data_IF_597460805558
#
_entry.id   IF_597460805558
#
_cell.length_a   1.000
_cell.length_b   1.000
_cell.length_c   1.000
_cell.angle_alpha   90.00
_cell.angle_beta   90.00
_cell.angle_gamma   90.00
#
_symmetry.space_group_name_H-M   'P 1'
#
loop_
_entity.id
_entity.type
_entity.pdbx_description
1 polymer ?
#
# COMPACT_ATOMS: atom_id res chain seq x y z
N UNK A 1 14.77 -3.70 -11.94
CA UNK A 1 14.29 -3.01 -13.46
C UNK A 1 14.75 -1.54 -13.77
N UNK A 2 14.78 -0.84 -14.51
CA UNK A 2 15.02 0.66 -14.60
C UNK A 2 14.09 1.12 -14.92
N UNK A 3 13.85 2.68 -13.84
CA UNK A 3 12.82 3.29 -14.83
C UNK A 3 12.09 3.78 -16.22
N UNK A 4 11.39 3.30 -16.50
CA UNK A 4 10.74 3.23 -18.12
C UNK A 4 10.61 5.17 -18.29
N UNK A 5 10.43 5.55 -17.33
CA UNK A 5 10.00 7.78 -17.38
C UNK A 5 11.31 7.97 -16.45
N UNK A 6 11.84 9.05 -17.26
CA UNK A 6 12.65 10.00 -16.52
C UNK A 6 12.26 10.58 -15.54
N UNK A 7 13.12 10.58 -14.29
CA UNK A 7 12.90 11.90 -13.63
C UNK A 7 13.26 13.33 -13.96
N UNK A 8 11.13 13.63 -13.44
CA UNK A 8 11.46 15.59 -13.67
C UNK A 8 11.95 16.15 -12.10
N UNK A 9 12.19 17.33 -12.39
CA UNK A 9 12.92 18.22 -11.67
C UNK A 9 11.47 18.35 -10.54
N UNK A 10 11.72 18.32 -9.41
CA UNK A 10 10.70 19.44 -8.31
C UNK A 10 10.60 20.83 -8.21
N UNK A 11 9.80 21.25 -8.05
CA UNK A 11 9.62 22.96 -7.16
C UNK A 11 11.00 22.63 -6.12
N UNK A 12 11.65 23.10 -5.98
CA UNK A 12 12.72 23.75 -4.37
C UNK A 12 11.86 23.15 -3.31
N UNK A 13 11.02 24.05 -2.86
CA UNK A 13 10.02 24.10 -1.51
C UNK A 13 9.23 22.54 -1.13
N UNK A 14 8.78 21.79 -2.96
CA UNK A 14 8.73 20.13 -2.36
C UNK A 14 9.50 19.51 -2.14
N UNK A 15 10.64 19.63 -2.95
CA UNK A 15 11.80 18.45 -2.55
C UNK A 15 12.32 19.03 -1.14
N UNK A 16 12.50 19.94 -1.29
CA UNK A 16 13.05 20.05 0.80
C UNK A 16 12.46 19.69 1.35
N UNK A 17 10.83 19.60 1.09
CA UNK A 17 10.13 18.93 2.32
C UNK A 17 9.62 17.49 2.18
N UNK A 18 10.12 17.32 1.38
CA UNK A 18 10.26 15.46 1.01
C UNK A 18 11.71 15.05 1.61
N UNK A 19 12.95 15.57 1.44
CA UNK A 19 14.14 15.33 1.87
C UNK A 19 13.67 15.36 3.56
N UNK A 20 12.95 16.46 4.33
CA UNK A 20 12.57 16.60 5.84
C UNK A 20 11.77 15.42 6.45
N UNK A 21 10.82 15.17 5.55
CA UNK A 21 9.91 13.88 5.98
C UNK A 21 10.68 12.61 5.52
N UNK A 22 11.08 12.27 4.74
CA UNK A 22 11.21 11.15 4.12
C UNK A 22 12.53 10.65 4.31
N UNK A 23 13.99 11.98 4.29
CA UNK A 23 15.46 11.84 3.88
C UNK A 23 15.55 11.70 2.45
N UNK A 24 15.04 11.42 1.49
CA UNK A 24 15.38 11.07 0.55
C UNK A 24 13.71 11.38 -0.68
N UNK A 25 14.35 12.08 -1.66
CA UNK A 25 13.10 12.30 -2.81
C UNK A 25 12.28 10.86 -3.34
N UNK A 26 11.03 10.85 -3.39
CA UNK A 26 11.03 9.64 -3.78
C UNK A 26 10.46 9.82 -5.09
N UNK A 27 11.21 8.57 -5.67
CA UNK A 27 11.09 8.08 -7.08
C UNK A 27 9.44 8.71 -7.69
N UNK A 28 8.21 8.16 -7.26
CA UNK A 28 7.34 8.19 -7.35
C UNK A 28 6.70 9.98 -8.41
N UNK A 29 7.33 10.66 -6.58
CA UNK A 29 7.14 12.34 -7.19
C UNK A 29 8.13 12.44 -8.28
N UNK A 30 9.26 12.35 -8.67
CA UNK A 30 9.70 12.81 -9.78
C UNK A 30 9.33 12.36 -10.83
N UNK A 31 9.14 11.41 -11.33
CA UNK A 31 8.34 10.55 -12.10
C UNK A 31 7.05 11.13 -12.64
N UNK A 32 5.53 11.48 -11.71
CA UNK A 32 4.70 11.96 -11.49
C UNK A 32 4.98 13.85 -12.11
N UNK A 33 5.98 14.10 -11.75
CA UNK A 33 6.34 15.29 -11.85
C UNK A 33 6.40 16.03 -13.57
N UNK A 34 6.63 14.71 -14.32
CA UNK A 34 6.82 15.27 -16.08
C UNK A 34 5.61 15.48 -16.47
N UNK A 35 4.04 15.32 -15.97
CA UNK A 35 3.19 16.36 -15.91
C UNK A 35 2.22 16.45 -14.27
N UNK A 36 2.83 17.88 -14.02
CA UNK A 36 2.41 18.39 -12.51
C UNK A 36 1.18 18.89 -12.39
N UNK A 37 0.08 19.13 -13.16
CA UNK A 37 -1.15 18.61 -13.11
C UNK A 37 -1.67 17.27 -12.32
N UNK A 38 -1.14 16.18 -13.22
CA UNK A 38 -1.59 14.74 -12.68
C UNK A 38 -0.18 14.65 -11.21
N UNK A 39 0.80 15.54 -10.58
CA UNK A 39 1.15 14.84 -9.59
C UNK A 39 0.86 16.19 -8.91
N UNK A 40 0.07 17.21 -9.05
CA UNK A 40 -0.72 18.11 -7.99
C UNK A 40 -2.12 17.05 -7.90
N UNK A 41 -2.55 16.75 -8.44
CA UNK A 41 -4.41 16.16 -8.33
C UNK A 41 -3.81 14.88 -7.09
N UNK A 42 -2.71 14.01 -7.54
CA UNK A 42 -2.16 12.76 -6.92
C UNK A 42 -2.17 13.37 -5.85
N UNK A 43 -1.23 14.42 -4.96
CA UNK A 43 -0.71 15.04 -3.89
C UNK A 43 -1.99 15.11 -2.68
N UNK A 44 -2.61 16.13 -3.80
CA UNK A 44 -4.21 16.87 -3.19
C UNK A 44 -4.94 15.14 -2.54
N UNK A 45 -4.98 14.77 -3.29
CA UNK A 45 -5.85 13.73 -3.09
C UNK A 45 -5.05 13.05 -1.70
N UNK A 46 -3.77 12.11 -2.01
CA UNK A 46 -3.05 11.63 -1.48
C UNK A 46 -3.39 11.81 0.68
N UNK A 47 -2.88 13.38 0.30
CA UNK A 47 -3.42 14.30 1.48
C UNK A 47 -4.50 14.01 1.78
N UNK A 48 -5.63 14.37 1.58
CA UNK A 48 -7.03 13.98 1.93
C UNK A 48 -7.16 12.69 2.60
N UNK A 49 -6.91 11.61 1.87
CA UNK A 49 -6.69 10.25 2.46
C UNK A 49 -6.45 10.08 3.42
N UNK A 50 -4.39 10.38 4.11
CA UNK A 50 -4.29 10.95 5.20
C UNK A 50 -4.67 11.74 6.09
N UNK A 51 -5.19 12.41 6.06
CA UNK A 51 -6.16 12.78 6.99
C UNK A 51 -7.81 12.24 7.62
N UNK A 52 -7.90 10.83 6.92
CA UNK A 52 -9.19 10.54 7.02
C UNK A 52 -8.88 9.51 8.30
N UNK A 53 -9.65 9.84 9.51
CA UNK A 53 -9.89 8.86 10.48
C UNK A 53 -10.84 8.04 11.20
N UNK A 54 -11.36 7.82 10.45
CA UNK A 54 -13.22 6.81 11.32
C UNK A 54 -12.26 5.06 10.73
N UNK A 55 -11.24 4.60 10.05
CA UNK A 55 -10.89 3.55 9.90
C UNK A 55 -9.25 3.50 10.41
N UNK A 56 -9.22 2.73 11.10
CA UNK A 56 -8.08 2.37 12.04
C UNK A 56 -6.45 3.19 11.46
N UNK A 57 -5.80 3.76 11.48
CA UNK A 57 -4.56 3.91 10.55
C UNK A 57 -3.58 2.59 10.74
N UNK A 58 -3.75 1.58 11.32
CA UNK A 58 -3.20 0.56 11.26
C UNK A 58 -3.84 -0.57 10.32
N UNK A 59 -5.10 -0.62 10.29
CA UNK A 59 -6.16 -1.65 8.99
C UNK A 59 -5.20 -1.09 7.55
N UNK A 60 -5.54 0.57 7.62
CA UNK A 60 -5.19 1.33 6.40
C UNK A 60 -3.43 1.05 5.84
N UNK A 61 -2.59 1.13 6.96
CA UNK A 61 -1.19 0.79 6.58
C UNK A 61 -1.08 -1.20 6.18
N UNK A 62 -1.60 -1.46 6.88
CA UNK A 62 -1.82 -3.31 6.74
C UNK A 62 -2.17 -3.17 5.32
N UNK A 63 -3.38 -2.98 4.92
CA UNK A 63 -4.24 -3.09 3.85
C UNK A 63 -3.32 -2.57 3.17
N UNK A 64 -2.49 -1.87 2.48
CA UNK A 64 -1.72 -1.18 1.50
C UNK A 64 -0.90 -1.53 1.60
N UNK A 65 0.14 -2.47 2.62
CA UNK A 65 0.95 -3.02 2.38
C UNK A 65 0.50 -4.56 1.72
N UNK A 66 -0.53 -5.41 1.69
CA UNK A 66 -1.02 -6.65 1.43
C UNK A 66 -1.45 -6.36 -0.01
N UNK A 67 -2.04 -5.32 -0.79
CA UNK A 67 -2.17 -4.89 -1.95
C UNK A 67 -0.79 -4.45 -2.34
N UNK A 68 0.48 -3.89 -2.30
CA UNK A 68 1.55 -3.64 -2.51
C UNK A 68 2.24 -5.30 -3.23
N UNK A 69 2.29 -5.91 -1.85
CA UNK A 69 2.95 -7.26 -2.15
C UNK A 69 2.40 -8.35 -3.00
N UNK A 70 0.59 -7.64 -2.79
CA UNK A 70 0.26 -8.64 -4.29
C UNK A 70 0.57 -8.35 -5.29
N UNK A 71 0.39 -7.06 -5.77
CA UNK A 71 0.62 -6.27 -6.90
C UNK A 71 2.58 -6.62 -7.43
N UNK A 72 3.13 -6.52 -6.22
CA UNK A 72 4.36 -6.93 -6.16
C UNK A 72 5.12 -5.38 -6.68
N UNK A 73 4.63 -4.45 -6.08
CA UNK A 73 5.06 -2.92 -5.70
C UNK A 73 5.99 -2.74 -4.38
N UNK A 74 7.28 -2.71 -5.04
CA UNK A 74 8.62 -3.19 -4.12
C UNK A 74 8.72 -1.81 -3.24
N UNK A 75 8.56 -0.30 -3.74
CA UNK A 75 8.05 0.70 -3.31
C UNK A 75 7.03 1.14 -2.69
N UNK A 76 5.66 0.69 -3.06
CA UNK A 76 4.90 0.89 -1.90
C UNK A 76 4.99 -0.26 -0.82
N UNK A 77 5.89 -1.38 -0.77
CA UNK A 77 5.83 -2.43 0.47
C UNK A 77 6.81 -2.00 0.90
N UNK A 78 7.80 -1.49 0.93
CA UNK A 78 8.66 -0.49 1.22
C UNK A 78 8.74 0.99 2.46
N UNK A 79 8.18 1.54 1.42
CA UNK A 79 7.85 2.91 2.29
C UNK A 79 6.64 2.51 3.12
N UNK A 80 5.47 2.01 3.29
CA UNK A 80 4.28 1.43 3.91
C UNK A 80 4.84 0.83 5.40
N UNK A 81 6.14 0.26 4.81
CA UNK A 81 6.79 -0.53 5.92
C UNK A 81 7.52 0.51 7.18
N UNK A 82 8.39 1.20 6.24
CA UNK A 82 8.85 2.60 6.78
C UNK A 82 7.68 3.61 7.76
N UNK A 83 6.74 3.53 7.19
CA UNK A 83 5.59 4.15 7.56
C UNK A 83 4.94 3.58 8.96
N UNK A 84 4.93 2.36 8.99
CA UNK A 84 4.10 1.30 10.20
C UNK A 84 5.23 1.83 11.19
N UNK A 85 6.77 2.15 10.83
CA UNK A 85 7.70 2.26 12.02
C UNK A 85 7.10 3.49 12.24
N UNK A 86 6.78 5.02 11.57
CA UNK A 86 6.58 5.86 11.72
C UNK A 86 5.28 6.17 12.99
N UNK A 87 4.23 5.33 12.68
CA UNK A 87 3.08 5.17 13.55
C UNK A 87 3.07 4.19 14.67
N UNK A 88 4.35 3.94 15.21
CA UNK A 88 4.76 3.09 16.34
C UNK A 88 3.92 1.71 16.28
N UNK A 89 3.47 0.89 14.85
CA UNK A 89 2.53 -0.01 14.96
C UNK A 89 4.11 -1.45 15.06
N UNK A 90 3.62 -2.82 15.42
CA UNK A 90 4.48 -3.67 15.78
C UNK A 90 4.85 -3.77 14.62
N UNK A 91 6.26 -4.05 14.43
CA UNK A 91 6.70 -3.87 13.01
C UNK A 91 7.12 -5.60 13.07
N UNK A 92 6.78 -6.60 14.19
CA UNK A 92 7.03 -8.01 14.33
C UNK A 92 5.91 -8.45 13.18
N UNK A 93 4.72 -7.57 13.65
CA UNK A 93 3.70 -7.85 12.83
C UNK A 93 3.11 -7.55 11.30
N UNK A 94 3.60 -6.25 11.39
CA UNK A 94 4.03 -5.86 10.29
C UNK A 94 5.11 -5.93 8.90
N UNK A 95 5.99 -6.60 9.72
CA UNK A 95 6.72 -7.60 8.62
C UNK A 95 6.55 -8.88 7.90
N UNK A 96 5.14 -9.34 8.75
CA UNK A 96 4.42 -10.56 8.30
C UNK A 96 3.70 -10.17 7.68
N UNK A 97 3.01 -8.84 6.91
CA UNK A 97 2.08 -9.02 5.86
C UNK A 97 2.54 -9.60 4.72
N UNK A 98 3.16 -9.73 4.24
CA UNK A 98 3.60 -10.45 2.79
C UNK A 98 3.07 -11.84 2.91
N UNK A 99 2.76 -12.46 4.25
CA UNK A 99 2.71 -13.76 4.07
C UNK A 99 1.39 -13.72 5.65
N UNK A 100 0.80 -13.52 5.43
CA UNK A 100 0.19 -12.96 6.57
C UNK A 100 -1.04 -14.35 6.85
N UNK A 101 -1.38 -15.13 6.05
CA UNK A 101 -2.82 -16.35 5.82
C UNK A 101 -1.41 -17.07 6.66
N UNK A 102 0.24 -16.79 6.59
CA UNK A 102 0.71 -18.16 7.19
C UNK A 102 1.59 -17.82 8.72
N UNK A 103 0.93 -16.61 9.22
CA UNK A 103 1.10 -15.75 10.65
C UNK A 103 0.22 -15.63 11.46
N UNK A 104 0.38 -16.30 12.98
CA UNK A 104 -0.67 -16.22 13.74
C UNK A 104 -0.58 -14.64 14.06
N UNK A 105 -0.05 -13.61 14.35
CA UNK A 105 0.53 -12.52 14.22
C UNK A 105 -1.01 -11.13 14.62
N UNK A 106 -2.10 -11.95 13.57
CA UNK A 106 -2.84 -11.04 13.26
C UNK A 106 -4.68 -11.50 14.14
N UNK A 107 -5.19 -10.62 14.16
CA UNK A 107 -6.22 -10.63 15.12
C UNK A 107 -7.55 -11.24 13.76
N UNK A 108 -8.53 -11.74 14.31
CA UNK A 108 -9.63 -12.11 13.14
C UNK A 108 -9.92 -10.73 12.15
N UNK A 109 -9.99 -9.59 12.81
CA UNK A 109 -10.61 -8.18 11.86
C UNK A 109 -9.53 -8.18 11.05
N UNK A 110 -8.05 -7.95 11.37
CA UNK A 110 -6.79 -7.25 10.90
C UNK A 110 -6.99 -8.71 9.75
N UNK A 111 -7.14 -10.20 9.89
CA UNK A 111 -7.33 -11.19 8.82
C UNK A 111 -8.20 -10.95 7.52
N UNK A 112 -9.36 -10.53 8.04
CA UNK A 112 -10.09 -9.97 7.10
C UNK A 112 -10.12 -8.64 6.31
N UNK A 113 -9.38 -7.75 6.83
CA UNK A 113 -8.67 -6.41 6.00
C UNK A 113 -8.06 -7.04 5.25
N UNK A 114 -6.90 -7.52 5.52
CA UNK A 114 -5.79 -8.29 4.42
C UNK A 114 -6.67 -9.08 3.47
N UNK A 115 -7.54 -10.04 3.71
CA UNK A 115 -8.43 -10.73 2.90
C UNK A 115 -8.75 -9.73 1.55
N UNK A 116 -9.75 -8.64 2.30
CA UNK A 116 -10.57 -7.65 1.61
C UNK A 116 -9.48 -6.82 0.87
N UNK A 117 -8.14 -6.84 1.29
CA UNK A 117 -7.24 -5.41 0.75
C UNK A 117 -6.54 -6.97 -0.84
N UNK A 118 -6.98 -7.88 -0.52
CA UNK A 118 -6.35 -8.60 -1.71
C UNK A 118 -7.65 -9.23 -1.96
N UNK A 119 -8.70 -9.14 -2.10
CA UNK A 119 -9.56 -9.72 -2.53
C UNK A 119 -10.18 -8.68 -3.72
N UNK A 120 -9.98 -7.16 -3.23
CA UNK A 120 -10.36 -5.92 -4.23
C UNK A 120 -9.04 -5.73 -5.12
N UNK A 121 -7.75 -6.18 -5.09
CA UNK A 121 -6.56 -6.36 -5.57
C UNK A 121 -6.75 -7.26 -6.88
N UNK A 122 -7.56 -8.60 -6.93
CA UNK A 122 -7.56 -9.28 -7.67
C UNK A 122 -8.13 -8.40 -9.49
N UNK A 123 -8.02 -9.39 -10.32
CA UNK A 123 -8.80 -8.70 -11.35
C UNK A 123 -9.36 -10.10 -12.16
N UNK A 124 -10.84 -10.05 -12.43
CA UNK A 124 -12.04 -9.56 -11.50
C UNK A 124 -11.72 -9.43 -10.22
N UNK A 125 -11.71 -8.43 -9.25
CA UNK A 125 -12.03 -8.40 -7.83
C UNK A 125 -13.32 -9.41 -7.41
N UNK A 126 -12.94 -10.52 -6.07
CA UNK A 126 -13.12 -11.57 -6.12
C UNK A 126 -13.61 -11.62 -3.95
N UNK A 127 -14.16 -9.76 -4.30
CA UNK A 127 -14.65 -9.88 -2.69
C UNK A 127 -16.03 -10.45 -2.81
N UNK A 128 -16.33 -11.32 -1.43
CA UNK A 128 -17.42 -11.55 -1.17
C UNK A 128 -18.49 -11.14 -0.51
N UNK A 129 -19.83 -11.31 -0.42
CA UNK A 129 -20.85 -10.94 0.39
C UNK A 129 -20.24 -11.17 1.56
N UNK A 130 -20.21 -12.16 2.43
CA UNK A 130 -19.87 -12.99 3.33
C UNK A 130 -18.58 -11.95 4.23
N UNK A 131 -17.46 -11.71 3.43
CA UNK A 131 -16.44 -10.99 3.79
C UNK A 131 -16.76 -9.81 4.37
N UNK A 132 -17.71 -8.80 3.01
CA UNK A 132 -17.86 -7.53 3.02
C UNK A 132 -19.24 -7.47 4.41
N UNK A 133 -19.92 -8.25 4.21
CA UNK A 133 -20.79 -8.40 6.01
C UNK A 133 -20.10 -8.33 7.05
N UNK A 134 -19.01 -9.17 7.65
CA UNK A 134 -18.38 -9.09 8.20
C UNK A 134 -17.38 -8.12 8.59
N UNK A 135 -16.78 -7.43 7.73
CA UNK A 135 -16.24 -6.39 8.05
C UNK A 135 -17.28 -4.79 8.16
N UNK A 136 -18.72 -4.93 7.79
CA UNK A 136 -19.43 -4.12 7.66
C UNK A 136 -20.22 -4.05 9.32
N UNK A 137 -20.45 -4.97 9.81
CA UNK A 137 -20.77 -5.45 11.10
C UNK A 137 -19.53 -4.78 12.15
N UNK A 138 -18.17 -4.87 11.90
CA UNK A 138 -17.26 -5.11 12.54
C UNK A 138 -16.58 -3.50 13.01
N UNK A 139 -16.85 -2.92 11.74
CA UNK A 139 -16.02 -1.67 11.66
C UNK A 139 -17.50 -0.54 11.13
N UNK A 140 -18.59 -0.83 10.89
CA UNK A 140 -19.63 0.17 10.63
C UNK A 140 -19.29 0.49 9.31
N UNK A 141 -20.64 1.19 8.32
CA UNK A 141 -20.69 1.57 7.51
C UNK A 141 -19.48 2.64 6.68
N UNK A 142 -19.21 3.60 7.64
CA UNK A 142 -18.47 5.21 7.39
C UNK A 142 -16.74 4.37 7.23
N UNK A 143 -16.24 3.02 8.12
CA UNK A 143 -15.12 3.07 8.46
C UNK A 143 -14.67 2.16 7.32
N UNK A 144 -16.08 1.47 6.84
CA UNK A 144 -15.61 0.06 5.68
C UNK A 144 -15.75 1.00 4.49
N UNK A 145 -16.34 2.00 4.22
CA UNK A 145 -16.06 3.39 3.27
C UNK A 145 -14.86 3.47 3.04
N UNK A 146 -14.46 4.10 4.32
CA UNK A 146 -12.85 4.52 3.92
C UNK A 146 -11.84 3.83 3.51
N UNK A 147 -12.05 3.14 4.31
CA UNK A 147 -10.95 1.26 4.15
C UNK A 147 -10.76 1.20 2.73
N UNK A 148 -12.28 1.05 2.09
CA UNK A 148 -12.32 0.43 0.46
C UNK A 148 -11.65 1.65 -0.28
N UNK A 149 -12.33 2.86 -0.10
CA UNK A 149 -11.40 4.07 -1.22
C UNK A 149 -9.84 3.72 -0.68
N UNK A 150 -9.18 3.81 0.64
CA UNK A 150 -7.65 3.70 0.97
C UNK A 150 -7.30 2.83 -0.18
N UNK A 151 -7.91 1.36 -0.25
CA UNK A 151 -7.53 -0.09 -0.86
C UNK A 151 -7.20 0.77 -2.61
N UNK A 152 -8.43 1.20 -2.67
CA UNK A 152 -8.92 1.59 -4.34
C UNK A 152 -7.67 2.28 -4.60
N UNK A 153 -7.29 3.77 -3.59
CA UNK A 153 -5.86 4.14 -3.76
C UNK A 153 -4.93 3.06 -4.06
N UNK A 154 -4.29 2.87 -2.55
CA UNK A 154 -3.06 1.53 -2.81
C UNK A 154 -2.93 1.14 -4.34
N UNK A 155 -3.98 0.36 -5.04
CA UNK A 155 -4.09 -0.06 -5.98
C UNK A 155 -3.65 0.59 -7.31
N UNK A 156 -3.77 2.01 -6.98
CA UNK A 156 -3.79 2.67 -8.22
C UNK A 156 -2.09 3.20 -8.05
N UNK A 157 -1.80 3.50 -6.73
CA UNK A 157 -0.59 3.84 -6.32
C UNK A 157 0.55 2.57 -7.27
N UNK A 158 0.34 1.59 -6.84
CA UNK A 158 1.48 0.41 -6.82
C UNK A 158 1.06 -0.04 -8.22
N UNK A 159 0.20 0.07 -8.62
CA UNK A 159 -0.14 0.06 -10.08
C UNK A 159 0.86 0.82 -11.17
N UNK A 160 0.38 2.16 -10.75
CA UNK A 160 1.39 3.10 -11.48
C UNK A 160 2.81 3.00 -11.33
N UNK A 161 3.58 2.97 -10.19
CA UNK A 161 4.87 3.01 -9.86
C UNK A 161 5.14 1.34 -10.51
N UNK A 162 4.67 0.30 -10.88
CA UNK A 162 4.69 -0.57 -11.42
C UNK A 162 4.96 -0.32 -12.76
N UNK A 163 3.80 -0.18 -13.41
CA UNK A 163 4.12 0.46 -14.55
C UNK A 163 5.27 1.42 -14.96
N UNK A 164 5.78 2.07 -14.47
CA UNK A 164 6.76 3.53 -14.23
C UNK A 164 7.77 2.68 -13.99
N UNK A 165 7.80 1.25 -13.72
CA UNK A 165 9.37 0.64 -13.52
C UNK A 165 9.98 0.94 -11.95
N UNK A 166 9.30 1.86 -10.90
CA UNK A 166 9.79 2.49 -9.45
C UNK A 166 9.94 0.94 -8.93
N UNK A 167 11.14 1.07 -8.48
CA UNK A 167 11.67 -0.43 -7.27
C UNK A 167 11.85 0.50 -5.91
N UNK A 168 11.64 -0.42 -4.70
CA UNK A 168 12.18 0.03 -3.57
C UNK A 168 13.72 0.72 -3.34
N UNK A 169 13.29 2.23 -3.00
CA UNK A 169 14.67 3.08 -2.30
C UNK A 169 15.25 2.93 -1.07
N UNK A 170 14.94 1.32 -0.37
CA UNK A 170 15.70 0.91 1.08
C UNK A 170 14.98 1.95 2.41
N UNK A 171 13.67 2.47 2.57
CA UNK A 171 12.93 2.81 3.38
C UNK A 171 13.35 2.19 4.49
N UNK A 172 12.86 1.39 4.47
CA UNK A 172 12.56 0.09 5.78
C UNK A 172 13.42 -0.55 5.86
N UNK A 173 14.46 0.03 5.68
CA UNK A 173 16.20 -0.76 6.07
C UNK A 173 16.09 -0.40 7.11
N UNK A 174 15.75 0.93 7.74
CA UNK A 174 15.66 1.51 9.29
C UNK A 174 14.86 0.10 10.27
N UNK A 175 14.13 -0.31 9.79
CA UNK A 175 13.28 -1.05 10.37
C UNK A 175 13.73 -1.81 11.00
N UNK A 176 14.75 -2.70 10.86
CA UNK A 176 16.08 -3.55 12.01
C UNK A 176 14.93 -5.08 11.75
N UNK A 177 13.99 -5.29 11.40
CA UNK A 177 13.25 -6.77 10.91
C UNK A 177 12.72 -6.55 9.38
N UNK A 178 13.87 -7.44 9.17
CA UNK A 178 13.33 -7.60 7.61
C UNK A 178 11.75 -8.02 6.97
N UNK A 179 11.02 -7.47 6.31
CA UNK A 179 10.14 -7.91 5.09
C UNK A 179 10.02 -9.29 4.97
N UNK A 180 9.04 -10.36 5.87
CA UNK A 180 8.96 -11.71 4.81
C UNK A 180 9.00 -11.79 3.64
N UNK A 181 9.40 -12.46 3.45
CA UNK A 181 9.27 -12.81 1.60
C UNK A 181 8.17 -13.65 1.26
N UNK A 182 7.69 -13.18 -0.11
CA UNK A 182 5.89 -13.30 -0.13
C UNK A 182 6.24 -14.77 -0.69
N UNK A 183 5.19 -15.80 0.09
CA UNK A 183 5.04 -17.13 -0.24
C UNK A 183 4.80 -17.02 -1.88
N UNK A 184 5.15 -18.36 -2.42
CA UNK A 184 4.47 -18.43 -3.64
C UNK A 184 3.08 -18.17 -3.90
N UNK A 185 2.25 -18.13 -5.25
CA UNK A 185 1.46 -18.06 -4.96
C UNK A 185 0.69 -19.48 -5.34
N UNK A 186 0.22 -19.93 -4.51
CA UNK A 186 -0.77 -21.28 -5.60
C UNK A 186 -1.44 -21.48 -6.77
N UNK A 187 -0.23 -22.19 -7.08
CA UNK A 187 -0.06 -22.25 -8.86
C UNK A 187 -1.88 -22.80 -9.11
N UNK A 188 -2.57 -22.35 -9.96
CA UNK A 188 -4.06 -22.73 -9.96
C UNK A 188 -5.45 -22.18 -10.14
N UNK A 189 -5.76 -21.48 -10.70
CA UNK A 189 -6.68 -22.13 -11.65
C UNK A 189 -6.69 -21.67 -13.04
N UNK A 190 -6.34 -23.18 -13.82
CA UNK A 190 -6.29 -23.08 -15.41
C UNK A 190 -7.95 -22.32 -15.41
N UNK A 191 -8.54 -21.54 -16.53
CA UNK A 191 -8.97 -20.92 -16.95
C UNK A 191 -9.53 -21.99 -18.11
N UNK A 192 -10.50 -22.93 -17.95
CA UNK A 192 -10.96 -23.91 -18.76
C UNK A 192 -12.24 -22.66 -19.37
N UNK A 193 -11.68 -22.43 -21.02
CA UNK A 193 -12.48 -21.82 -22.04
C UNK A 193 -13.93 -22.41 -21.74
#
# INVERSE_FOLDING_TARGET
MSLRVPKAELPTELRETLLEQLGEVPEPDEVLWNNSQVAEANREFAAKLGAWDTADASLKTFAHMAVAAQIGCSWCLDVNYFLALNQNLDLAKASQVPRWRESEAFTPLERDVLEYAEAMTNTPPTVTDELSASLLDRLGPAALVELTVYIGFANFASRCNTAHGITSQGYSDVCGIPLAARGARPSGVASTA
#
